data_IF_974556912609
#
_entry.id   IF_974556912609
#
_cell.length_a   1.000
_cell.length_b   1.000
_cell.length_c   1.000
_cell.angle_alpha   90.00
_cell.angle_beta   90.00
_cell.angle_gamma   90.00
#
_symmetry.space_group_name_H-M   'P 1'
#
loop_
_entity.id
_entity.type
_entity.pdbx_description
1 polymer ?
#
# COMPACT_ATOMS: atom_id res chain seq x y z
N UNK A 1 -15.82 -68.43 -8.29
CA UNK A 1 -16.09 -67.38 -7.23
C UNK A 1 -15.59 -66.48 -8.63
N UNK A 2 -16.11 -65.59 -9.47
CA UNK A 2 -15.44 -65.29 -10.40
C UNK A 2 -14.90 -63.67 -10.54
N UNK A 3 -14.02 -63.79 -10.94
CA UNK A 3 -12.97 -62.11 -11.62
C UNK A 3 -14.00 -61.17 -11.04
N UNK A 4 -14.98 -61.26 -12.05
CA UNK A 4 -15.84 -59.65 -12.00
C UNK A 4 -16.14 -59.61 -10.10
N UNK A 5 -16.25 -60.64 -9.52
CA UNK A 5 -16.75 -60.15 -8.14
C UNK A 5 -15.97 -59.55 -7.82
N UNK A 6 -14.53 -59.92 -7.67
CA UNK A 6 -13.02 -59.64 -7.26
C UNK A 6 -12.75 -58.18 -7.75
N UNK A 7 -13.44 -58.15 -9.35
CA UNK A 7 -12.82 -56.47 -9.67
C UNK A 7 -13.82 -55.58 -9.32
N UNK A 8 -15.25 -56.16 -8.55
CA UNK A 8 -16.47 -55.21 -8.00
C UNK A 8 -15.75 -54.58 -6.49
N UNK A 9 -15.47 -55.81 -5.89
CA UNK A 9 -15.07 -55.66 -4.37
C UNK A 9 -13.82 -54.39 -4.23
N UNK A 10 -12.80 -54.26 -5.23
CA UNK A 10 -11.58 -53.67 -5.24
C UNK A 10 -11.94 -52.25 -6.10
N UNK A 11 -12.53 -52.23 -6.74
CA UNK A 11 -13.61 -50.93 -7.18
C UNK A 11 -14.01 -49.78 -5.73
N UNK A 12 -14.97 -50.74 -5.46
CA UNK A 12 -15.44 -50.44 -3.62
C UNK A 12 -14.11 -49.98 -2.74
N UNK A 13 -13.37 -50.99 -2.62
CA UNK A 13 -12.59 -50.09 -1.90
C UNK A 13 -11.65 -49.36 -2.46
N UNK A 14 -11.67 -49.20 -3.03
CA UNK A 14 -10.53 -47.61 -3.95
C UNK A 14 -11.64 -46.35 -3.83
N UNK A 15 -12.76 -46.63 -4.48
CA UNK A 15 -14.18 -45.65 -3.94
C UNK A 15 -14.16 -45.24 -2.23
N UNK A 16 -14.07 -46.38 -1.41
CA UNK A 16 -13.95 -45.81 0.16
C UNK A 16 -12.74 -44.90 0.53
N UNK A 17 -11.53 -45.92 0.01
CA UNK A 17 -10.13 -45.14 0.14
C UNK A 17 -10.14 -44.02 -0.58
N UNK A 18 -10.51 -43.01 -1.70
CA UNK A 18 -10.79 -41.79 -2.18
C UNK A 18 -11.65 -41.20 -1.56
N UNK A 19 -12.80 -41.51 -0.86
CA UNK A 19 -13.69 -40.60 0.12
C UNK A 19 -12.80 -40.44 1.00
N UNK A 20 -12.08 -41.30 1.91
CA UNK A 20 -11.35 -40.98 3.41
C UNK A 20 -10.13 -39.77 3.01
N UNK A 21 -9.58 -39.65 1.97
CA UNK A 21 -8.67 -38.51 1.38
C UNK A 21 -9.05 -37.43 1.35
N UNK A 22 -10.66 -37.05 0.91
CA UNK A 22 -11.51 -36.18 0.92
C UNK A 22 -11.25 -34.86 2.42
N UNK A 23 -11.95 -36.07 3.35
CA UNK A 23 -12.05 -35.65 4.50
C UNK A 23 -10.93 -35.08 5.41
N UNK A 24 -9.71 -35.61 5.23
CA UNK A 24 -8.71 -35.16 6.42
C UNK A 24 -7.67 -33.94 5.74
N UNK A 25 -8.64 -33.05 4.60
CA UNK A 25 -7.90 -32.11 4.12
C UNK A 25 -8.46 -30.15 4.11
N UNK A 26 -9.83 -30.26 4.93
CA UNK A 26 -10.63 -29.10 5.02
C UNK A 26 -10.32 -28.76 6.89
N UNK A 27 -9.31 -28.19 6.90
CA UNK A 27 -9.71 -27.75 8.39
C UNK A 27 -10.67 -26.38 7.86
N UNK A 28 -11.38 -26.04 9.12
CA UNK A 28 -12.27 -25.19 8.50
C UNK A 28 -11.56 -23.23 8.58
N UNK A 29 -11.60 -23.27 7.27
CA UNK A 29 -11.14 -21.78 7.21
C UNK A 29 -11.96 -20.97 8.26
N UNK A 30 -11.94 -20.54 9.60
CA UNK A 30 -12.37 -19.72 10.62
C UNK A 30 -12.94 -18.42 9.12
N UNK A 31 -14.13 -18.00 9.58
CA UNK A 31 -15.04 -16.94 8.44
C UNK A 31 -14.13 -15.63 9.26
N UNK A 32 -13.85 -14.64 8.14
CA UNK A 32 -13.31 -13.62 8.61
C UNK A 32 -14.66 -12.55 9.46
N UNK A 33 -13.89 -12.46 10.68
CA UNK A 33 -14.72 -11.77 11.67
C UNK A 33 -15.57 -10.27 10.46
N UNK A 34 -16.90 -9.96 11.29
CA UNK A 34 -17.98 -9.05 11.00
C UNK A 34 -17.57 -8.00 11.98
N UNK A 35 -16.83 -6.65 10.97
CA UNK A 35 -15.99 -5.77 11.59
C UNK A 35 -16.93 -4.39 10.70
N UNK A 36 -17.15 -3.62 11.94
CA UNK A 36 -18.11 -2.09 11.48
C UNK A 36 -17.58 -1.11 12.03
N UNK A 37 -18.02 0.30 11.56
CA UNK A 37 -17.51 1.24 11.71
C UNK A 37 -16.23 1.74 11.78
N UNK A 38 -16.00 3.37 11.85
CA UNK A 38 -14.77 3.62 10.75
C UNK A 38 -12.86 3.32 10.85
N UNK A 39 -12.95 2.22 12.10
CA UNK A 39 -11.90 1.73 12.49
C UNK A 39 -11.62 -0.02 12.39
N UNK A 40 -12.40 -0.53 11.75
CA UNK A 40 -12.05 -1.81 11.47
C UNK A 40 -12.83 -2.92 12.12
N UNK A 41 -13.99 -2.20 13.11
CA UNK A 41 -14.36 -2.49 14.50
C UNK A 41 -14.08 -2.43 15.94
N UNK A 42 -12.85 -1.24 15.37
CA UNK A 42 -12.10 -0.77 16.97
C UNK A 42 -12.95 0.68 17.17
N UNK A 43 -12.98 0.78 18.47
CA UNK A 43 -13.59 2.27 18.45
C UNK A 43 -12.16 3.46 18.25
N UNK A 44 -12.55 4.86 17.99
CA UNK A 44 -12.16 5.99 17.79
C UNK A 44 -10.45 5.90 18.59
N UNK A 45 -9.46 6.75 18.12
CA UNK A 45 -8.38 6.39 18.91
C UNK A 45 -8.54 7.27 20.10
N UNK A 46 -7.72 7.37 21.00
CA UNK A 46 -7.58 8.22 21.69
C UNK A 46 -5.93 8.98 21.82
N UNK A 47 -5.83 9.52 23.07
CA UNK A 47 -4.48 10.07 22.95
C UNK A 47 -3.21 8.96 23.34
N UNK A 48 -3.99 7.94 23.90
CA UNK A 48 -3.14 6.70 24.12
C UNK A 48 -2.97 5.53 22.86
N UNK A 49 -1.60 5.73 22.89
CA UNK A 49 -1.53 4.62 21.27
C UNK A 49 -1.83 2.73 21.12
N UNK A 50 -2.52 2.44 20.59
CA UNK A 50 -3.27 1.32 20.60
C UNK A 50 -2.70 0.43 19.28
N UNK A 51 -2.53 -1.20 19.29
CA UNK A 51 -2.11 -1.36 18.45
C UNK A 51 -3.64 -1.67 17.26
N UNK A 52 -3.31 -1.34 16.24
CA UNK A 52 -4.39 -1.04 15.31
C UNK A 52 -4.58 -2.07 14.36
N UNK A 53 -6.12 -2.57 14.44
CA UNK A 53 -6.89 -3.65 14.11
C UNK A 53 -6.28 -4.97 14.64
N UNK A 54 -5.87 -5.61 15.41
CA UNK A 54 -4.65 -6.70 15.80
C UNK A 54 -5.17 -7.86 15.38
N UNK A 55 -4.93 -8.29 14.71
CA UNK A 55 -5.20 -10.05 14.26
C UNK A 55 -5.66 -9.60 12.55
N UNK A 56 -6.09 -8.52 11.89
CA UNK A 56 -6.45 -8.18 11.02
C UNK A 56 -5.05 -7.26 10.26
N UNK A 57 -5.14 -6.41 10.99
CA UNK A 57 -3.94 -5.15 10.29
C UNK A 57 -2.57 -5.47 10.89
N UNK A 58 -2.31 -5.26 11.75
CA UNK A 58 -1.11 -5.88 12.53
C UNK A 58 -1.26 -7.44 12.83
N UNK A 59 -0.49 -7.95 12.65
CA UNK A 59 -0.10 -9.71 12.71
C UNK A 59 1.72 -10.16 12.88
N UNK A 60 1.56 -11.19 13.18
CA UNK A 60 2.73 -11.44 13.90
C UNK A 60 3.74 -12.01 12.59
N UNK A 61 5.15 -11.49 13.01
CA UNK A 61 6.25 -12.20 11.83
C UNK A 61 6.19 -11.30 10.29
N UNK A 62 5.37 -9.99 10.39
CA UNK A 62 5.42 -9.34 9.36
C UNK A 62 5.39 -8.01 9.64
N UNK A 63 5.82 -7.29 8.41
CA UNK A 63 5.95 -5.85 9.17
C UNK A 63 4.67 -4.87 8.11
N UNK A 64 4.11 -4.18 9.02
CA UNK A 64 2.93 -3.25 7.94
C UNK A 64 3.91 -1.69 7.81
N UNK A 65 3.88 -0.80 6.83
CA UNK A 65 4.14 0.30 6.01
C UNK A 65 2.92 1.07 5.73
N UNK A 66 3.48 2.12 5.66
CA UNK A 66 2.30 3.49 5.22
C UNK A 66 0.60 3.07 4.91
N UNK A 67 0.43 2.85 6.39
CA UNK A 67 -1.24 2.75 6.74
C UNK A 67 -2.00 4.18 6.46
N UNK A 68 -3.16 4.08 5.79
CA UNK A 68 -3.99 5.22 5.95
C UNK A 68 -5.01 4.86 5.23
N UNK A 69 -6.00 5.29 5.06
CA UNK A 69 -7.54 5.67 5.01
C UNK A 69 -7.46 6.49 3.36
N UNK A 70 -8.49 5.86 2.66
CA UNK A 70 -8.79 6.63 1.88
C UNK A 70 -9.87 7.76 2.30
N UNK A 71 -9.80 9.38 1.53
CA UNK A 71 -10.36 10.50 2.06
C UNK A 71 -11.90 10.02 2.36
N UNK A 72 -12.64 9.57 1.71
CA UNK A 72 -13.88 8.85 2.67
C UNK A 72 -14.30 8.36 3.64
N UNK A 73 -12.95 7.52 3.63
CA UNK A 73 -12.66 6.64 4.99
C UNK A 73 -13.59 5.20 5.11
N UNK A 74 -13.74 5.20 3.26
CA UNK A 74 -14.88 3.89 2.63
C UNK A 74 -13.56 2.59 2.58
N UNK A 75 -11.96 2.70 2.61
CA UNK A 75 -11.13 1.91 2.25
C UNK A 75 -9.75 2.22 3.25
N UNK A 76 -9.13 0.70 3.14
CA UNK A 76 -7.72 1.35 4.15
C UNK A 76 -6.95 0.93 3.43
N UNK A 77 -5.84 1.21 3.21
CA UNK A 77 -4.42 0.71 2.61
C UNK A 77 -3.46 0.61 3.48
N UNK A 78 -2.44 -0.38 3.06
CA UNK A 78 -1.16 -0.29 3.90
C UNK A 78 -0.25 -1.05 2.79
N UNK A 79 1.32 -1.78 3.04
CA UNK A 79 1.47 -2.31 2.48
C UNK A 79 2.39 -3.03 3.46
N UNK A 80 3.11 -4.65 3.04
CA UNK A 80 3.21 -5.83 3.76
C UNK A 80 4.55 -6.04 3.55
N UNK A 81 5.43 -6.98 3.95
CA UNK A 81 6.37 -7.59 3.91
C UNK A 81 6.97 -8.26 5.16
N UNK A 82 8.30 -9.27 4.82
CA UNK A 82 8.92 -10.04 6.07
C UNK A 82 10.22 -10.22 4.85
N UNK A 83 10.82 -11.00 5.43
CA UNK A 83 11.98 -11.82 5.12
C UNK A 83 11.54 -13.10 3.93
N UNK A 84 10.42 -13.48 3.56
CA UNK A 84 10.09 -14.41 3.39
C UNK A 84 8.47 -14.05 1.94
N UNK A 85 8.00 -12.65 2.72
CA UNK A 85 7.00 -12.19 1.92
C UNK A 85 7.27 -11.23 1.00
N UNK A 86 7.66 -11.04 -0.46
CA UNK A 86 7.60 -9.57 -1.45
C UNK A 86 6.72 -8.92 -0.59
N UNK A 87 7.03 -7.25 -0.84
CA UNK A 87 6.52 -5.98 -0.48
C UNK A 87 5.27 -6.05 -1.36
N UNK A 88 3.59 -6.00 -0.86
CA UNK A 88 2.74 -5.46 -1.57
C UNK A 88 1.94 -4.65 -0.71
N UNK A 89 0.70 -3.75 -1.29
CA UNK A 89 0.10 -2.98 -1.09
C UNK A 89 -1.23 -3.88 -0.62
N UNK A 90 -1.76 -3.63 0.72
CA UNK A 90 -2.99 -4.55 1.10
C UNK A 90 -3.86 -3.64 0.79
N UNK A 91 -5.21 -3.99 0.47
CA UNK A 91 -6.37 -3.06 0.86
C UNK A 91 -7.77 -3.87 2.03
N UNK A 92 -7.76 -3.24 2.62
CA UNK A 92 -9.59 -3.69 3.03
C UNK A 92 -10.84 -2.36 2.23
N UNK A 93 -11.87 -3.11 2.42
CA UNK A 93 -12.80 -1.39 2.01
C UNK A 93 -14.16 -2.16 2.35
N UNK A 94 -14.91 -1.06 2.57
CA UNK A 94 -16.40 -1.34 3.25
C UNK A 94 -17.19 -1.82 2.22
N UNK A 95 -17.84 -2.84 2.35
CA UNK A 95 -19.09 -3.46 1.49
C UNK A 95 -20.66 -3.85 2.36
N UNK A 96 -21.48 -2.92 2.16
CA UNK A 96 -22.77 -3.50 3.08
C UNK A 96 -22.58 -2.75 4.77
N UNK A 97 -21.61 -1.90 4.85
CA UNK A 97 -21.12 -1.04 5.94
C UNK A 97 -20.00 -2.56 7.13
N UNK A 98 -19.67 -3.39 6.07
CA UNK A 98 -19.05 -4.35 6.85
C UNK A 98 -17.30 -3.89 5.93
N UNK A 99 -16.46 -4.19 6.95
CA UNK A 99 -14.59 -4.21 6.06
C UNK A 99 -14.57 -5.87 5.87
N UNK A 100 -14.18 -5.61 4.78
CA UNK A 100 -13.69 -7.29 4.16
C UNK A 100 -12.22 -7.66 4.69
N UNK A 101 -11.92 -8.75 4.16
CA UNK A 101 -10.26 -9.24 4.98
C UNK A 101 -9.39 -8.17 3.99
N UNK A 102 -8.63 -7.68 4.32
CA UNK A 102 -6.93 -6.84 3.68
C UNK A 102 -6.63 -7.99 3.02
N UNK A 103 -6.74 -7.67 1.58
CA UNK A 103 -6.20 -8.55 0.15
C UNK A 103 -5.16 -7.60 -0.34
N UNK A 104 -4.11 -8.07 -1.17
CA UNK A 104 -2.94 -7.48 -2.29
C UNK A 104 -4.29 -6.58 -2.82
N UNK A 105 -3.50 -5.84 -3.27
CA UNK A 105 -3.92 -4.89 -3.89
C UNK A 105 -4.09 -5.06 -5.63
N UNK A 106 -5.78 -5.13 -6.11
CA UNK A 106 -5.87 -6.01 -7.68
C UNK A 106 -4.69 -4.67 -8.53
N UNK A 107 -4.77 -3.67 -8.93
CA UNK A 107 -4.03 -2.77 -9.66
C UNK A 107 -2.50 -2.89 -9.43
N UNK A 108 -1.86 -3.87 -8.25
CA UNK A 108 -0.56 -3.94 -8.42
C UNK A 108 0.27 -5.80 -9.29
N UNK A 109 -0.46 -5.91 -9.74
CA UNK A 109 -0.50 -7.03 -10.66
C UNK A 109 0.34 -7.91 -9.41
N UNK A 110 0.53 -8.27 -8.63
CA UNK A 110 1.30 -9.37 -8.12
C UNK A 110 2.73 -8.72 -7.94
N UNK A 111 3.21 -8.07 -8.29
CA UNK A 111 4.54 -7.09 -8.48
C UNK A 111 4.65 -6.55 -7.00
N UNK A 112 5.71 -6.15 -6.79
CA UNK A 112 6.38 -5.47 -5.21
C UNK A 112 5.76 -4.20 -5.29
N UNK A 113 5.04 -3.81 -4.30
CA UNK A 113 4.32 -2.39 -4.53
C UNK A 113 4.11 -2.07 -2.88
N UNK A 114 4.29 -0.26 -3.26
CA UNK A 114 5.07 0.62 -1.72
C UNK A 114 3.85 2.05 -1.68
N UNK A 115 4.03 1.93 -0.80
CA UNK A 115 3.92 3.31 0.04
C UNK A 115 2.56 4.21 -0.90
N UNK A 116 1.52 3.77 -1.08
CA UNK A 116 0.52 4.17 -1.72
C UNK A 116 0.02 5.63 -1.07
N UNK A 117 -0.62 6.65 -1.57
CA UNK A 117 -1.29 7.39 -1.82
C UNK A 117 -2.27 7.77 -2.70
N UNK A 118 -3.57 8.71 -1.46
CA UNK A 118 -4.60 8.69 -2.12
C UNK A 118 -4.53 10.12 -1.63
N UNK A 119 -4.85 11.23 -2.74
CA UNK A 119 -4.91 12.97 -2.32
C UNK A 119 -6.61 13.23 -1.84
N UNK A 120 -6.93 14.07 -1.45
CA UNK A 120 -7.97 14.56 -0.67
C UNK A 120 -9.04 14.27 -1.80
N UNK A 121 -9.33 14.53 -2.67
CA UNK A 121 -10.25 14.46 -3.95
C UNK A 121 -10.62 12.67 -4.12
N UNK A 122 -9.85 12.04 -3.68
CA UNK A 122 -10.29 10.76 -3.95
C UNK A 122 -9.92 9.97 -5.19
N UNK A 123 -9.61 10.68 -6.48
CA UNK A 123 -9.66 10.34 -7.48
C UNK A 123 -8.02 9.61 -8.53
N UNK A 124 -7.02 9.80 -7.50
CA UNK A 124 -5.92 9.37 -8.22
C UNK A 124 -4.63 8.22 -7.17
N UNK A 125 -4.88 7.39 -7.24
CA UNK A 125 -3.93 6.36 -6.49
C UNK A 125 -2.57 6.70 -6.47
N UNK A 126 -1.56 6.92 -5.92
CA UNK A 126 -0.03 7.18 -6.48
C UNK A 126 0.54 5.84 -5.39
N UNK A 127 1.54 5.43 -6.51
CA UNK A 127 2.26 4.34 -5.19
C UNK A 127 3.84 4.06 -5.83
N UNK A 128 4.73 3.29 -5.14
CA UNK A 128 5.62 3.07 -5.90
C UNK A 128 5.38 1.45 -6.62
N UNK A 129 5.87 0.98 -7.80
CA UNK A 129 5.75 -0.15 -8.10
C UNK A 129 6.90 -0.59 -9.06
N UNK A 130 7.09 -1.79 -8.89
CA UNK A 130 8.58 -2.37 -9.53
C UNK A 130 8.05 -3.45 -10.16
N UNK A 131 7.48 -2.62 -11.03
CA UNK A 131 6.92 -3.16 -12.95
C UNK A 131 8.08 -2.63 -13.45
N UNK A 132 8.60 -3.18 -14.84
CA UNK A 132 8.92 -2.84 -16.06
C UNK A 132 8.42 -1.24 -16.45
N UNK A 133 9.76 -0.73 -16.22
CA UNK A 133 9.48 0.68 -16.99
C UNK A 133 8.71 0.54 -18.59
N UNK A 134 7.80 0.82 -18.93
CA UNK A 134 7.34 1.19 -20.29
C UNK A 134 7.70 1.43 -21.29
N UNK A 135 7.85 0.98 -22.68
CA UNK A 135 9.17 1.46 -23.62
C UNK A 135 9.16 2.98 -24.08
N UNK A 136 10.15 3.27 -24.00
CA UNK A 136 9.75 4.61 -23.96
C UNK A 136 10.29 5.75 -23.12
N UNK A 137 10.43 4.97 -21.85
CA UNK A 137 10.87 6.26 -20.61
C UNK A 137 12.10 6.14 -19.92
N UNK A 138 11.97 7.24 -19.79
CA UNK A 138 13.69 7.72 -19.40
C UNK A 138 13.98 7.78 -17.89
N UNK A 139 13.27 7.03 -17.18
CA UNK A 139 14.07 6.22 -16.02
C UNK A 139 14.71 5.74 -15.29
N UNK A 140 15.60 6.53 -14.61
CA UNK A 140 16.95 5.73 -13.97
C UNK A 140 16.28 4.49 -13.68
N UNK A 141 16.78 3.37 -14.08
CA UNK A 141 16.33 1.79 -13.15
C UNK A 141 16.64 1.68 -11.71
N UNK A 142 17.66 2.66 -11.19
CA UNK A 142 18.44 1.80 -10.06
C UNK A 142 17.39 3.30 -8.91
N UNK A 143 16.68 3.68 -9.60
CA UNK A 143 15.99 4.78 -8.68
C UNK A 143 14.34 4.40 -9.08
N UNK A 144 13.86 4.44 -7.72
CA UNK A 144 12.43 4.52 -7.23
C UNK A 144 11.64 4.50 -8.92
N UNK A 145 10.74 4.33 -8.93
CA UNK A 145 9.21 5.08 -9.64
C UNK A 145 8.17 5.05 -9.07
N UNK A 146 7.84 6.44 -9.37
CA UNK A 146 6.06 6.07 -8.93
C UNK A 146 4.77 6.06 -10.69
N UNK A 147 4.25 5.38 -9.58
CA UNK A 147 2.89 4.93 -10.74
C UNK A 147 1.53 5.68 -10.13
N UNK A 148 0.40 6.18 -10.96
CA UNK A 148 -0.68 6.72 -11.17
C UNK A 148 -1.50 5.79 -11.49
N UNK A 149 -2.79 5.36 -10.63
CA UNK A 149 -4.20 4.51 -11.43
C UNK A 149 -5.39 5.69 -11.05
N UNK A 150 -6.04 5.69 -11.82
CA UNK A 150 -7.23 6.95 -11.84
C UNK A 150 -8.96 5.80 -10.99
N UNK A 151 -9.27 6.53 -10.07
CA UNK A 151 -10.41 5.98 -9.45
C UNK A 151 -11.14 5.38 -11.01
N UNK A 152 -11.93 4.13 -10.97
CA UNK A 152 -13.29 3.92 -11.68
C UNK A 152 -14.20 2.88 -10.69
N UNK A 153 -15.26 3.36 -11.21
CA UNK A 153 -16.59 2.18 -10.59
C UNK A 153 -16.52 0.92 -9.41
N UNK A 154 -15.18 0.23 -10.28
CA UNK A 154 -15.15 -0.64 -9.71
C UNK A 154 -13.60 -0.56 -9.02
N UNK A 155 -13.09 0.18 -8.30
CA UNK A 155 -11.40 -0.07 -8.03
C UNK A 155 -10.31 1.48 -8.33
N UNK A 156 -9.41 0.99 -9.02
CA UNK A 156 -7.97 1.68 -9.95
C UNK A 156 -8.15 0.56 -11.10
N UNK A 157 -8.04 2.17 -12.20
CA UNK A 157 -7.34 1.56 -13.83
C UNK A 157 -6.34 1.22 -13.58
N UNK A 158 -5.65 0.46 -14.83
CA UNK A 158 -4.57 0.52 -15.28
C UNK A 158 -3.66 1.26 -14.93
N UNK A 159 -2.66 1.02 -13.77
CA UNK A 159 -1.60 1.95 -13.39
C UNK A 159 -0.76 2.62 -14.59
N UNK A 160 -0.31 3.99 -14.86
CA UNK A 160 0.11 4.85 -15.65
C UNK A 160 1.41 5.24 -14.96
N UNK A 161 2.72 5.26 -15.38
CA UNK A 161 4.26 5.68 -15.02
C UNK A 161 3.76 6.84 -14.80
N UNK A 162 4.36 7.74 -13.27
CA UNK A 162 3.61 8.81 -13.32
C UNK A 162 5.28 9.86 -13.28
N UNK A 163 6.45 9.26 -13.27
CA UNK A 163 7.71 9.49 -12.88
C UNK A 163 8.90 8.93 -11.62
N UNK A 164 9.73 9.98 -11.46
CA UNK A 164 10.80 9.12 -10.42
C UNK A 164 10.60 10.03 -9.21
N UNK A 165 10.50 9.73 -8.46
CA UNK A 165 10.84 10.02 -6.60
C UNK A 165 9.47 8.72 -6.20
N UNK A 166 9.71 8.71 -4.60
CA UNK A 166 9.21 8.23 -3.74
C UNK A 166 8.05 9.00 -2.56
N UNK A 167 7.40 8.38 -2.13
CA UNK A 167 6.69 8.74 -0.66
C UNK A 167 5.89 10.07 -1.18
N UNK A 168 4.64 10.08 -2.11
CA UNK A 168 3.85 11.35 -1.83
C UNK A 168 3.35 11.15 -1.03
N UNK A 169 2.82 12.53 -0.41
CA UNK A 169 1.49 13.05 0.34
C UNK A 169 0.98 14.39 -0.37
N UNK A 170 -0.10 14.97 -0.06
CA UNK A 170 -0.70 16.35 -0.71
C UNK A 170 -1.58 16.95 0.61
N UNK A 171 -1.48 18.44 0.31
CA UNK A 171 -2.26 19.19 1.83
C UNK A 171 -3.69 19.21 0.52
N UNK A 172 -4.40 19.94 1.15
CA UNK A 172 -5.76 19.75 1.08
C UNK A 172 -6.42 20.32 0.05
N UNK A 173 -6.03 21.30 -0.26
CA UNK A 173 -6.03 22.27 -1.80
C UNK A 173 -5.38 21.11 -2.83
N UNK A 174 -4.41 20.25 -2.35
CA UNK A 174 -4.31 19.43 -4.16
C UNK A 174 -2.74 19.51 -3.96
N UNK A 175 -2.27 20.29 -3.60
CA UNK A 175 -0.48 20.35 -4.09
C UNK A 175 -0.13 19.03 -3.40
N UNK A 176 0.19 18.52 -4.65
CA UNK A 176 1.01 17.01 -4.05
C UNK A 176 2.57 17.90 -3.64
N UNK A 177 3.25 16.96 -2.68
CA UNK A 177 4.87 16.60 -2.55
C UNK A 177 5.15 15.10 -2.45
N UNK A 178 6.40 15.18 -2.66
CA UNK A 178 7.24 14.04 -3.14
C UNK A 178 8.77 14.35 -2.59
N UNK A 179 9.34 13.04 -2.23
CA UNK A 179 11.01 12.73 -2.43
C UNK A 179 11.31 12.69 -4.08
N UNK A 180 12.19 14.03 -3.91
CA UNK A 180 12.76 14.34 -5.00
C UNK A 180 14.53 13.42 -5.30
N UNK A 181 14.59 12.65 -6.23
CA UNK A 181 15.54 11.81 -6.10
C UNK A 181 16.49 12.34 -7.37
N UNK A 182 16.24 13.01 -8.28
CA UNK A 182 16.84 13.91 -9.43
C UNK A 182 18.62 13.86 -9.45
N UNK A 183 18.72 14.76 -7.69
CA UNK A 183 20.35 14.97 -7.66
C UNK A 183 20.78 13.61 -6.75
N UNK A 184 20.00 12.74 -6.29
CA UNK A 184 20.50 11.37 -5.88
C UNK A 184 21.68 9.97 -5.97
N UNK A 185 21.72 10.24 -7.56
CA UNK A 185 23.13 9.62 -8.21
C UNK A 185 24.03 10.59 -8.36
N UNK A 186 24.06 11.93 -8.20
CA UNK A 186 25.16 13.06 -8.30
C UNK A 186 25.91 12.95 -6.96
N UNK A 187 25.11 13.45 -5.88
CA UNK A 187 25.73 14.19 -4.49
C UNK A 187 25.10 12.97 -3.46
N UNK A 188 24.14 12.07 -3.41
CA UNK A 188 23.92 11.31 -2.68
C UNK A 188 22.29 11.74 -2.07
N UNK A 189 21.75 12.27 -2.54
CA UNK A 189 21.08 13.53 -1.19
C UNK A 189 19.42 13.13 -1.70
N UNK A 190 18.70 13.19 -0.56
CA UNK A 190 17.18 13.14 -1.47
C UNK A 190 16.80 14.44 -0.55
N UNK A 191 15.71 15.22 -1.74
CA UNK A 191 14.95 16.61 -1.16
C UNK A 191 13.46 16.44 -1.11
N UNK A 192 13.02 17.37 -0.11
CA UNK A 192 11.39 17.40 -0.09
C UNK A 192 11.19 18.20 -1.24
N UNK A 193 10.56 17.91 -2.05
CA UNK A 193 9.70 19.07 -3.06
C UNK A 193 8.27 18.94 -3.38
N UNK A 194 7.67 19.82 -3.83
CA UNK A 194 6.39 20.54 -4.28
C UNK A 194 6.58 19.92 -5.72
N UNK A 195 5.36 18.93 -6.30
CA UNK A 195 5.67 18.34 -7.49
C UNK A 195 4.16 19.07 -8.28
N UNK A 196 4.94 19.28 -9.26
CA UNK A 196 4.02 19.94 -10.58
C UNK A 196 3.71 18.96 -11.56
N UNK A 197 2.44 18.61 -11.82
CA UNK A 197 2.16 17.95 -13.03
C UNK A 197 1.65 18.31 -14.61
N UNK A 198 2.06 17.84 -15.57
CA UNK A 198 1.25 18.20 -16.54
C UNK A 198 0.81 16.76 -17.14
N UNK A 199 -0.58 16.79 -17.61
CA UNK A 199 -0.60 15.24 -18.00
C UNK A 199 -1.02 14.06 -16.98
N UNK A 200 -1.24 14.35 -15.90
CA UNK A 200 -1.12 13.41 -14.97
C UNK A 200 0.62 13.05 -14.80
N UNK A 201 1.66 13.38 -15.36
CA UNK A 201 3.04 13.03 -15.48
C UNK A 201 3.74 13.89 -14.66
N UNK A 202 4.94 13.65 -13.71
CA UNK A 202 5.32 14.58 -13.06
C UNK A 202 6.43 15.49 -13.71
N UNK A 203 6.47 16.60 -13.67
CA UNK A 203 7.20 17.89 -14.63
C UNK A 203 7.58 18.58 -14.13
N UNK A 204 7.77 18.97 -12.76
CA UNK A 204 8.19 19.70 -12.15
C UNK A 204 8.51 19.60 -10.88
N UNK A 205 9.68 19.70 -10.08
CA UNK A 205 10.56 19.95 -8.91
C UNK A 205 10.56 21.33 -8.44
N UNK A 206 9.68 22.15 -7.16
CA UNK A 206 10.18 22.93 -6.43
C UNK A 206 10.78 22.53 -5.05
N UNK A 207 11.50 22.44 -4.76
CA UNK A 207 12.58 21.63 -3.43
C UNK A 207 12.47 22.74 -2.47
N UNK A 208 11.70 21.99 -1.63
CA UNK A 208 11.27 23.01 -0.22
C UNK A 208 12.51 22.88 0.57
N UNK A 209 12.94 24.31 0.83
CA UNK A 209 14.33 25.11 1.09
C UNK A 209 13.96 26.12 2.50
N UNK A 210 14.53 25.74 3.39
CA UNK A 210 14.34 26.28 4.74
C UNK A 210 15.19 25.65 6.11
N UNK A 211 13.88 25.66 6.81
CA UNK A 211 13.98 24.74 8.47
C UNK A 211 14.38 23.66 8.03
N UNK A 212 14.34 22.60 7.31
CA UNK A 212 15.45 21.59 6.73
C UNK A 212 16.47 21.96 6.49
N UNK A 213 17.65 22.60 6.21
CA UNK A 213 18.89 23.38 5.69
C UNK A 213 19.70 23.54 7.21
N UNK A 214 19.14 24.30 8.06
CA UNK A 214 19.30 24.28 9.61
C UNK A 214 19.20 22.61 10.20
N UNK A 215 18.50 21.92 9.77
CA UNK A 215 19.28 19.82 10.33
C UNK A 215 19.78 19.66 9.05
N UNK A 216 20.43 20.01 8.15
CA UNK A 216 21.44 19.53 7.20
C UNK A 216 22.75 19.81 7.71
N UNK A 217 22.52 21.51 8.76
CA UNK A 217 23.85 21.88 9.02
C UNK A 217 23.90 20.97 10.24
N UNK A 218 23.05 20.85 10.70
CA UNK A 218 23.06 19.10 11.67
C UNK A 218 23.34 17.81 11.85
N UNK A 219 23.32 17.54 10.47
CA UNK A 219 24.16 15.88 10.10
C UNK A 219 23.06 15.28 9.64
N UNK A 220 21.88 15.98 9.70
CA UNK A 220 20.25 14.81 8.68
C UNK A 220 20.52 15.43 7.57
N UNK A 221 21.53 14.77 6.70
CA UNK A 221 21.49 14.55 5.14
C UNK A 221 20.50 14.51 4.46
N UNK A 222 19.83 13.96 4.69
CA UNK A 222 18.38 13.12 3.88
C UNK A 222 17.22 13.74 4.00
N UNK A 223 16.58 14.91 3.04
CA UNK A 223 15.04 15.39 3.63
C UNK A 223 14.20 14.42 2.80
N UNK A 224 13.72 13.47 3.35
CA UNK A 224 12.79 12.70 2.57
C UNK A 224 11.22 12.51 3.65
N UNK A 225 10.45 11.51 2.64
CA UNK A 225 9.48 10.98 2.99
C UNK A 225 8.72 12.08 3.62
N UNK A 226 7.77 12.96 3.31
CA UNK A 226 6.83 14.25 3.53
C UNK A 226 5.77 13.79 4.18
N UNK A 227 5.59 13.86 5.64
CA UNK A 227 4.07 14.35 6.26
C UNK A 227 3.89 15.71 6.19
N UNK A 228 2.61 15.78 5.35
CA UNK A 228 2.39 17.53 4.88
C UNK A 228 0.74 17.70 5.51
N UNK A 229 0.64 18.64 6.41
CA UNK A 229 -0.48 18.64 6.99
C UNK A 229 -1.38 19.36 6.40
N UNK A 230 -2.80 19.08 6.65
CA UNK A 230 -4.08 19.38 5.89
C UNK A 230 -3.77 20.71 5.30
N UNK A 231 -3.50 21.49 5.97
CA UNK A 231 -3.27 23.01 5.46
C UNK A 231 -1.92 23.22 5.09
N UNK A 232 -1.13 22.10 4.20
CA UNK A 232 -0.11 22.60 3.74
C UNK A 232 1.49 22.72 4.56
N UNK A 233 1.16 23.14 5.76
CA UNK A 233 2.23 23.07 6.70
C UNK A 233 3.09 21.64 6.75
N UNK A 234 4.34 22.15 7.16
CA UNK A 234 5.06 20.77 6.85
C UNK A 234 6.19 21.13 7.91
N UNK A 235 6.57 19.73 8.63
CA UNK A 235 7.44 20.07 9.61
C UNK A 235 8.01 18.08 10.40
N UNK A 236 8.76 18.61 11.68
CA UNK A 236 9.23 17.56 12.08
C UNK A 236 8.01 16.98 12.81
N UNK A 237 7.71 14.97 12.95
CA UNK A 237 6.77 14.64 13.52
C UNK A 237 6.21 14.83 15.31
N UNK A 238 7.50 15.96 15.42
CA UNK A 238 7.55 16.29 17.01
C UNK A 238 7.14 17.77 17.17
N UNK A 239 7.10 18.88 15.90
CA UNK A 239 6.22 19.57 15.82
C UNK A 239 4.74 19.83 15.36
N UNK A 240 4.42 18.21 14.82
CA UNK A 240 2.98 18.91 14.38
C UNK A 240 1.91 18.18 15.69
N UNK A 241 2.62 17.72 16.66
CA UNK A 241 1.55 17.66 17.87
C UNK A 241 0.95 18.94 18.48
N UNK A 242 1.41 20.46 17.53
CA UNK A 242 0.94 21.51 17.82
C UNK A 242 0.01 21.78 16.99
N UNK A 243 -0.36 21.58 15.74
CA UNK A 243 -1.75 21.79 15.01
C UNK A 243 -3.15 20.45 15.53
#
# INVERSE_FOLDING_TARGET
MGESVMRRTLLYIVIILLQGLISYGQTPQKDFPVLKGPYLGQKPPGMTPEIFAPGIVSIPDVTEWSGHFSPDGTEYYFYRFSQTLQPAIFMSKVIDGKWTKPEPAAFAGGYPSFQSHIPFDNKTIYFAWKHPLPQGESGNPNLPGTWAANRIANGWSTPEYAGQGMFLSSSRDGQLYITDLSAYLLDGKAYLAKLTLNNGRFSGFERLTGGMDALRAQGLENQAHPCIAPDGSWGEAKDLRRL
#
